data_IF_947347044621
#
_entry.id   IF_947347044621
#
_cell.length_a   1.000
_cell.length_b   1.000
_cell.length_c   1.000
_cell.angle_alpha   90.00
_cell.angle_beta   90.00
_cell.angle_gamma   90.00
#
_symmetry.space_group_name_H-M   'P 1'
#
loop_
_entity.id
_entity.type
_entity.pdbx_description
1 polymer ?
#
# COMPACT_ATOMS: atom_id res chain seq x y z
N UNK A 1 -9.82 10.24 11.33
CA UNK A 1 -9.35 8.96 11.42
C UNK A 1 -7.58 9.53 11.89
N UNK A 2 -7.52 8.55 13.02
CA UNK A 2 -6.19 8.55 13.82
C UNK A 2 -5.46 7.82 13.18
N UNK A 3 -4.19 8.68 13.41
CA UNK A 3 -2.71 8.18 12.31
C UNK A 3 -2.09 7.93 13.59
N UNK A 4 -1.91 7.09 14.88
CA UNK A 4 -1.54 6.70 15.87
C UNK A 4 -0.81 5.40 15.57
N UNK A 5 0.64 5.42 14.32
CA UNK A 5 0.71 4.34 13.93
C UNK A 5 2.19 4.12 14.98
N UNK A 6 2.78 2.58 14.68
CA UNK A 6 3.88 2.50 15.30
C UNK A 6 4.80 1.89 14.44
N UNK A 7 6.10 3.20 14.17
CA UNK A 7 6.84 2.67 13.46
C UNK A 7 7.23 1.46 12.99
N UNK A 8 7.25 1.15 11.81
CA UNK A 8 7.86 -0.51 11.69
C UNK A 8 7.18 -1.22 11.60
N UNK A 9 5.87 -1.58 12.38
CA UNK A 9 5.16 -2.19 12.85
C UNK A 9 3.75 -3.10 11.53
N UNK A 10 3.25 -2.21 10.59
CA UNK A 10 2.38 -2.10 10.23
C UNK A 10 2.19 -2.95 8.97
N UNK A 11 1.72 -3.86 8.81
CA UNK A 11 1.77 -4.56 7.74
C UNK A 11 0.19 -5.00 7.32
N UNK A 12 0.30 -5.59 5.79
CA UNK A 12 -0.55 -5.80 4.59
C UNK A 12 -0.45 -7.21 4.05
N UNK A 13 -1.77 -8.10 4.10
CA UNK A 13 -1.76 -9.14 3.47
C UNK A 13 -2.28 -8.93 1.82
N UNK A 14 -1.57 -9.05 1.41
CA UNK A 14 -2.04 -9.34 -0.10
C UNK A 14 -1.93 -10.90 -0.92
N UNK A 15 -3.18 -11.40 -0.99
CA UNK A 15 -3.14 -12.66 -1.62
C UNK A 15 -2.56 -14.08 -0.60
N UNK A 16 -2.94 -13.46 0.60
CA UNK A 16 -2.13 -14.72 1.47
C UNK A 16 -0.62 -14.46 1.83
N UNK A 17 -0.25 -13.26 1.11
CA UNK A 17 1.42 -12.66 1.59
C UNK A 17 1.14 -12.07 2.42
N UNK A 18 1.95 -12.08 3.46
CA UNK A 18 1.89 -10.54 4.47
C UNK A 18 3.45 -9.95 4.29
N UNK A 19 3.29 -8.51 4.32
CA UNK A 19 4.08 -7.60 3.76
C UNK A 19 4.16 -6.42 4.99
N UNK A 20 5.33 -6.33 5.40
CA UNK A 20 5.69 -5.58 6.36
C UNK A 20 6.21 -4.25 5.31
N UNK A 21 5.26 -2.96 6.47
CA UNK A 21 5.65 -1.92 5.97
C UNK A 21 6.45 -1.30 6.45
N UNK A 22 7.95 -0.67 6.08
CA UNK A 22 8.72 0.25 6.47
C UNK A 22 8.98 1.34 6.12
N UNK A 23 9.65 2.52 6.65
CA UNK A 23 10.00 3.25 6.15
C UNK A 23 11.49 4.12 6.38
N UNK A 24 12.27 4.28 5.59
CA UNK A 24 13.37 4.41 5.26
C UNK A 24 13.92 6.08 5.13
N UNK A 25 15.10 6.80 5.32
CA UNK A 25 15.27 8.01 5.42
C UNK A 25 16.09 8.05 3.90
N UNK A 26 15.26 9.24 3.16
CA UNK A 26 16.16 9.40 2.05
C UNK A 26 15.95 8.42 0.83
N UNK A 27 15.00 7.72 0.97
CA UNK A 27 14.84 7.21 -0.49
C UNK A 27 14.72 7.16 -1.74
N UNK A 28 13.88 8.31 -1.87
CA UNK A 28 14.03 9.29 -2.93
C UNK A 28 15.22 10.01 -3.41
N UNK A 29 15.95 10.04 -2.73
CA UNK A 29 17.74 10.62 -2.80
C UNK A 29 18.34 9.87 -3.18
N UNK A 30 18.23 8.75 -2.58
CA UNK A 30 19.37 7.50 -3.34
C UNK A 30 18.35 6.79 -4.22
N UNK A 31 17.34 6.57 -4.72
CA UNK A 31 16.86 5.44 -5.91
C UNK A 31 15.68 6.93 -6.62
N UNK A 32 15.40 7.76 -6.20
CA UNK A 32 14.96 8.17 -7.26
C UNK A 32 12.90 7.65 -6.92
N UNK A 33 12.67 7.16 -5.83
CA UNK A 33 11.44 6.76 -5.65
C UNK A 33 10.75 7.27 -4.00
N UNK A 34 9.94 6.77 -3.93
CA UNK A 34 9.03 7.63 -3.25
C UNK A 34 8.82 5.91 -2.22
N UNK A 35 8.80 4.89 -2.97
CA UNK A 35 8.23 3.83 -1.85
C UNK A 35 8.30 2.49 -3.44
N UNK A 36 8.37 1.24 -2.79
CA UNK A 36 8.31 0.33 -3.71
C UNK A 36 8.24 -1.02 -2.94
N UNK A 37 7.78 -1.97 -3.33
CA UNK A 37 7.07 -3.41 -2.76
C UNK A 37 8.45 -4.20 -3.27
N UNK A 38 8.58 -5.17 -2.47
CA UNK A 38 9.58 -6.44 -2.47
C UNK A 38 9.34 -7.28 -1.98
N UNK A 39 8.86 -7.89 -3.31
CA UNK A 39 8.16 -9.47 -3.70
C UNK A 39 8.60 -10.57 -2.67
N UNK A 40 10.06 -10.81 -3.33
CA UNK A 40 10.58 -12.01 -2.28
C UNK A 40 10.25 -11.38 -1.05
N UNK A 41 10.82 -10.45 -0.75
CA UNK A 41 10.97 -10.21 1.08
C UNK A 41 9.88 -9.95 1.83
N UNK A 42 8.74 -9.57 1.42
CA UNK A 42 7.71 -9.64 1.63
C UNK A 42 7.61 -8.21 2.22
N UNK A 43 8.17 -6.84 1.76
CA UNK A 43 8.60 -5.87 2.02
C UNK A 43 7.47 -4.83 1.10
N UNK A 44 7.04 -3.38 2.08
CA UNK A 44 6.99 -2.54 1.33
C UNK A 44 7.36 -1.40 2.14
N UNK A 45 8.27 -0.52 1.10
CA UNK A 45 9.12 0.50 1.81
C UNK A 45 8.39 1.58 1.44
N UNK A 46 8.69 2.75 2.26
CA UNK A 46 8.05 4.26 1.62
C UNK A 46 9.04 4.89 2.76
N UNK A 47 9.29 6.17 1.58
CA UNK A 47 10.41 7.33 2.19
C UNK A 47 9.63 7.81 3.26
N UNK A 48 10.95 8.02 4.12
CA UNK A 48 10.60 8.59 5.61
C UNK A 48 10.28 10.05 5.52
N UNK A 49 9.96 11.05 4.52
CA UNK A 49 10.44 12.30 4.72
C UNK A 49 8.91 12.98 4.00
N UNK A 50 7.66 11.65 3.26
CA UNK A 50 6.66 12.00 2.74
C UNK A 50 5.38 12.76 3.60
N UNK A 51 4.99 13.88 3.07
CA UNK A 51 3.51 14.45 3.68
C UNK A 51 3.05 12.96 3.79
N UNK A 52 1.71 13.06 4.82
CA UNK A 52 1.43 11.97 5.40
C UNK A 52 0.28 11.32 3.92
N UNK A 53 -0.48 12.35 3.80
CA UNK A 53 -1.19 12.30 2.31
C UNK A 53 -0.55 11.75 1.14
N UNK A 54 0.98 12.15 0.94
CA UNK A 54 1.55 11.40 -0.13
C UNK A 54 1.61 10.07 -0.01
N UNK A 55 2.22 9.89 1.65
CA UNK A 55 2.82 8.60 2.24
C UNK A 55 1.48 7.53 1.50
N UNK A 56 0.38 7.67 2.51
CA UNK A 56 -0.80 7.15 1.64
C UNK A 56 -0.99 7.12 0.28
N UNK A 57 -1.04 7.81 -0.46
CA UNK A 57 -1.09 7.36 -1.20
C UNK A 57 0.44 6.63 -2.24
N UNK A 58 1.19 6.74 -2.07
CA UNK A 58 2.36 5.86 -2.53
C UNK A 58 2.52 4.71 -1.25
N UNK A 59 1.45 4.20 -0.36
CA UNK A 59 1.42 2.67 0.05
C UNK A 59 0.55 1.90 -0.59
N UNK A 60 -0.71 2.96 -0.80
CA UNK A 60 -1.83 2.35 -1.92
C UNK A 60 -1.60 2.25 -3.48
N UNK A 61 -0.37 3.04 -3.68
CA UNK A 61 -0.05 2.44 -4.85
C UNK A 61 1.09 0.93 -5.12
N UNK A 62 1.53 1.20 -4.08
CA UNK A 62 2.21 -0.30 -3.67
C UNK A 62 1.49 -1.68 -3.87
N UNK A 63 0.55 -1.40 -2.57
CA UNK A 63 -0.02 -2.22 -2.47
C UNK A 63 -1.03 -2.73 -3.86
N UNK A 64 -1.31 -1.62 -4.62
CA UNK A 64 -1.76 -2.02 -6.18
C UNK A 64 -0.88 -2.84 -7.16
N UNK A 65 0.07 -2.82 -7.17
CA UNK A 65 1.48 -3.46 -7.63
C UNK A 65 1.36 -4.93 -6.96
N UNK A 66 0.92 -5.30 -5.46
CA UNK A 66 0.94 -6.40 -5.48
C UNK A 66 0.01 -7.24 -5.70
N UNK A 67 -1.07 -6.37 -5.82
CA UNK A 67 -2.63 -6.89 -5.82
C UNK A 67 -2.69 -7.58 -7.28
N UNK A 68 -2.23 -6.92 -7.83
CA UNK A 68 -2.10 -6.85 -9.83
C UNK A 68 -1.23 -8.15 -9.84
N UNK A 69 0.09 -8.29 -9.32
CA UNK A 69 0.85 -9.60 -9.23
C UNK A 69 0.62 -10.96 -8.72
N UNK A 70 -0.49 -10.52 -7.58
CA UNK A 70 -1.49 -11.86 -7.07
C UNK A 70 -2.37 -12.52 -8.07
N UNK A 71 -2.69 -11.68 -8.37
CA UNK A 71 -3.82 -11.72 -9.48
C UNK A 71 -3.73 -11.91 -10.96
N UNK A 72 -2.38 -12.37 -11.03
CA UNK A 72 -2.16 -12.76 -12.29
C UNK A 72 -1.53 -11.72 -13.10
N UNK A 73 -1.59 -10.87 -12.90
CA UNK A 73 -0.75 -9.53 -13.45
C UNK A 73 0.64 -9.40 -13.59
N UNK A 74 1.17 -10.08 -12.97
CA UNK A 74 2.86 -9.98 -13.22
C UNK A 74 3.60 -9.07 -13.88
N UNK A 75 3.16 -8.86 -14.77
CA UNK A 75 4.02 -8.13 -16.18
C UNK A 75 2.62 -7.02 -16.83
N UNK A 76 2.46 -6.09 -15.50
CA UNK A 76 1.53 -4.88 -15.70
C UNK A 76 2.71 -3.26 -16.09
N UNK A 77 1.89 -2.47 -16.30
CA UNK A 77 2.20 -1.22 -16.59
C UNK A 77 2.21 -0.50 -15.58
N UNK A 78 3.33 0.15 -15.25
CA UNK A 78 3.74 1.03 -14.01
C UNK A 78 2.12 1.85 -14.44
N UNK A 79 1.80 2.47 -15.50
CA UNK A 79 0.93 3.21 -15.61
C UNK A 79 -0.39 2.45 -14.66
N UNK A 80 -0.90 0.85 -15.00
CA UNK A 80 -1.69 0.74 -14.76
C UNK A 80 -1.79 0.95 -13.44
N UNK A 81 -0.76 0.68 -12.40
CA UNK A 81 -0.48 0.31 -11.63
C UNK A 81 -1.21 1.86 -10.59
N UNK A 82 -0.46 2.89 -11.45
CA UNK A 82 -1.11 4.43 -11.04
C UNK A 82 -2.00 4.96 -11.00
N UNK A 83 -2.92 4.27 -11.86
CA UNK A 83 -4.67 4.65 -12.71
C UNK A 83 -5.40 3.87 -11.47
N UNK A 84 -5.14 2.29 -11.60
CA UNK A 84 -5.91 1.72 -10.38
C UNK A 84 -5.56 2.15 -9.33
N UNK A 85 -4.58 2.35 -8.60
CA UNK A 85 -4.15 3.02 -7.71
C UNK A 85 -4.75 4.17 -7.03
N UNK A 86 -4.78 4.92 -7.92
CA UNK A 86 -5.37 6.63 -7.78
C UNK A 86 -6.72 6.08 -7.46
N UNK A 87 -7.76 5.35 -8.22
CA UNK A 87 -9.60 4.80 -7.73
C UNK A 87 -9.49 4.42 -6.29
N UNK A 88 -8.45 3.35 -6.22
CA UNK A 88 -8.32 2.58 -5.22
C UNK A 88 -8.11 3.46 -4.00
N UNK A 89 -7.38 4.25 -3.98
CA UNK A 89 -7.11 5.28 -2.67
C UNK A 89 -7.96 6.05 -2.59
N UNK A 90 -9.08 6.78 -3.97
CA UNK A 90 -10.00 7.13 -3.33
C UNK A 90 -11.28 6.63 -2.79
N UNK A 91 -11.44 5.37 -3.29
CA UNK A 91 -12.31 4.60 -3.04
C UNK A 91 -12.08 4.28 -0.92
N UNK A 92 -11.09 4.15 -0.79
CA UNK A 92 -10.53 3.52 0.56
C UNK A 92 -10.55 4.77 1.51
N UNK A 93 -10.94 6.27 0.94
CA UNK A 93 -10.37 7.26 1.91
C UNK A 93 -11.97 7.86 2.18
N UNK A 94 -12.81 7.76 0.77
CA UNK A 94 -14.08 8.57 0.88
C UNK A 94 -15.31 7.64 0.73
N UNK A 95 -15.14 5.90 1.86
CA UNK A 95 -15.97 5.55 1.97
C UNK A 95 -15.97 4.97 3.40
N UNK A 96 -16.83 5.02 3.90
CA UNK A 96 -16.81 3.85 5.32
C UNK A 96 -17.35 2.55 5.24
N UNK A 97 -16.42 1.94 5.31
CA UNK A 97 -17.15 0.22 5.21
C UNK A 97 -17.20 -0.66 6.53
N UNK A 98 -17.46 -0.09 6.97
CA UNK A 98 -17.67 -0.90 8.43
C UNK A 98 -18.39 -1.52 8.50
N UNK A 99 -19.74 -1.27 7.86
CA UNK A 99 -21.42 -1.90 7.96
C UNK A 99 -20.88 -3.23 7.27
N UNK A 100 -19.76 -3.28 6.24
CA UNK A 100 -19.27 -4.87 5.68
C UNK A 100 -18.91 -5.25 6.51
N UNK A 101 -18.35 -5.03 7.62
CA UNK A 101 -17.84 -6.12 8.67
C UNK A 101 -18.78 -6.52 9.81
N UNK A 102 -19.88 -5.84 9.68
CA UNK A 102 -20.27 -5.75 11.22
C UNK A 102 -20.97 -6.83 11.21
N UNK A 103 -21.33 -7.38 12.55
CA UNK A 103 -22.29 -8.43 12.72
C UNK A 103 -21.36 -9.76 12.56
N UNK A 104 -20.49 -9.43 12.22
CA UNK A 104 -19.46 -10.41 11.88
C UNK A 104 -19.60 -11.48 10.61
N UNK A 105 -20.01 -10.98 10.56
CA UNK A 105 -20.02 -11.78 9.73
C UNK A 105 -19.91 -12.63 8.94
N UNK A 106 -19.70 -13.01 8.97
CA UNK A 106 -20.04 -13.76 8.45
C UNK A 106 -19.63 -13.82 8.28
N UNK A 107 -19.07 -14.04 7.71
CA UNK A 107 -19.06 -14.57 6.69
C UNK A 107 -18.95 -14.64 5.49
#
# INVERSE_FOLDING_TARGET
>A
MNRDKKPGMETVKIGGITYTVSKEPDLHGKSDEWGHIEYKNGKIVLDDSLPEQLEDQTLIHEITHGILVEAGYGQHEEEEADRIGKILYQVLTDNDFSWLWKGGSNG
#
